data_IF_241792878874
#
_entry.id   IF_241792878874
#
_cell.length_a   1.000
_cell.length_b   1.000
_cell.length_c   1.000
_cell.angle_alpha   90.00
_cell.angle_beta   90.00
_cell.angle_gamma   90.00
#
_symmetry.space_group_name_H-M   'P 1'
#
loop_
_entity.id
_entity.type
_entity.pdbx_description
1 polymer ?
#
# COMPACT_ATOMS: atom_id res chain seq x y z
N UNK A 1 -15.33 32.98 5.32
CA UNK A 1 -14.71 31.94 4.66
C UNK A 1 -14.84 31.00 5.10
N UNK A 2 -15.31 30.43 6.58
CA UNK A 2 -15.20 28.77 7.05
C UNK A 2 -16.89 28.66 7.21
N UNK A 3 -17.93 29.40 7.17
CA UNK A 3 -19.51 29.23 7.70
C UNK A 3 -20.19 28.81 5.76
N UNK A 4 -19.39 28.77 5.07
CA UNK A 4 -19.77 28.29 3.62
C UNK A 4 -19.50 26.77 3.05
N UNK A 5 -18.63 26.28 4.09
CA UNK A 5 -18.23 24.74 3.45
C UNK A 5 -19.55 23.62 4.10
N UNK A 6 -20.21 24.40 5.25
CA UNK A 6 -20.95 23.53 6.29
C UNK A 6 -22.36 23.05 5.06
N UNK A 7 -22.53 23.80 4.18
CA UNK A 7 -23.45 23.63 3.19
C UNK A 7 -23.30 22.82 2.32
N UNK A 8 -22.14 22.57 1.82
CA UNK A 8 -22.09 21.75 0.09
C UNK A 8 -21.79 20.33 0.45
N UNK A 9 -22.85 19.59 0.27
CA UNK A 9 -22.66 18.05 0.28
C UNK A 9 -21.44 17.52 -0.27
N UNK A 10 -20.76 16.91 0.26
CA UNK A 10 -19.25 16.41 -0.40
C UNK A 10 -19.71 15.27 -0.39
N UNK A 11 -19.69 14.25 -1.19
CA UNK A 11 -19.40 12.61 -1.47
C UNK A 11 -18.23 12.15 -1.51
N UNK A 12 -17.58 12.65 -0.64
CA UNK A 12 -16.03 11.68 -0.78
C UNK A 12 -16.00 10.97 0.43
N UNK A 13 -16.18 8.94 -0.35
CA UNK A 13 -15.60 7.88 0.40
C UNK A 13 -14.11 8.56 0.93
N UNK A 14 -14.22 9.06 2.47
CA UNK A 14 -13.52 9.05 3.19
C UNK A 14 -12.81 7.81 3.31
N UNK A 15 -13.61 6.70 3.70
CA UNK A 15 -12.32 5.43 4.32
C UNK A 15 -11.44 5.21 2.84
N UNK A 16 -11.71 5.45 1.94
CA UNK A 16 -10.55 5.13 0.67
C UNK A 16 -9.48 5.69 1.26
N UNK A 17 -9.37 7.16 1.64
CA UNK A 17 -8.03 7.97 2.26
C UNK A 17 -6.90 8.07 1.50
N UNK A 18 -6.92 7.73 -0.02
CA UNK A 18 -6.46 8.31 -1.09
C UNK A 18 -7.67 8.77 -2.40
N UNK A 19 -6.68 9.53 -2.71
CA UNK A 19 -7.56 10.38 -3.84
C UNK A 19 -6.36 11.18 -4.83
N UNK A 20 -6.82 11.44 -5.93
CA UNK A 20 -6.01 11.70 -6.76
C UNK A 20 -6.60 13.65 -7.57
N UNK A 21 -5.73 14.40 -7.05
CA UNK A 21 -5.53 15.96 -7.75
C UNK A 21 -6.68 15.93 -8.73
N UNK A 22 -5.93 15.04 -9.98
CA UNK A 22 -7.24 15.25 -11.19
C UNK A 22 -8.46 14.62 -10.92
N UNK A 23 -8.82 13.91 -10.16
CA UNK A 23 -9.94 13.26 -9.84
C UNK A 23 -11.02 14.02 -8.56
N UNK A 24 -10.34 15.38 -8.29
CA UNK A 24 -11.11 16.07 -7.36
C UNK A 24 -11.57 17.64 -7.73
N UNK A 25 -12.71 18.16 -7.22
CA UNK A 25 -12.73 19.73 -7.60
C UNK A 25 -12.18 20.25 -6.65
N UNK A 26 -12.43 21.61 -6.58
CA UNK A 26 -11.99 22.42 -5.67
C UNK A 26 -12.14 22.61 -4.30
N UNK A 27 -13.78 22.05 -3.86
CA UNK A 27 -14.68 22.45 -2.76
C UNK A 27 -14.05 20.64 -1.90
N UNK A 28 -13.66 19.77 -2.48
CA UNK A 28 -13.09 18.27 -2.38
C UNK A 28 -11.89 18.67 -1.74
N UNK A 29 -11.25 19.52 -2.23
CA UNK A 29 -9.73 19.37 -2.26
C UNK A 29 -9.50 20.61 -1.03
N UNK A 30 -9.99 21.50 -0.43
CA UNK A 30 -10.31 22.11 0.36
C UNK A 30 -10.88 21.63 1.45
N UNK A 31 -11.87 20.10 1.68
CA UNK A 31 -12.18 19.20 2.54
C UNK A 31 -11.00 18.80 2.94
N UNK A 32 -10.19 18.04 1.80
CA UNK A 32 -9.58 17.47 2.73
C UNK A 32 -8.34 17.63 3.57
N UNK A 33 -8.17 19.01 3.12
CA UNK A 33 -7.16 19.79 3.88
C UNK A 33 -7.73 20.16 5.36
N UNK A 34 -8.95 20.25 5.10
CA UNK A 34 -9.00 20.54 6.50
C UNK A 34 -9.27 19.12 7.21
N UNK A 35 -9.32 17.88 6.57
CA UNK A 35 -9.69 17.05 7.13
C UNK A 35 -8.19 16.12 7.19
N UNK A 36 -7.16 16.78 7.86
CA UNK A 36 -5.63 16.49 7.69
C UNK A 36 -4.91 15.46 6.64
N UNK A 37 -5.65 15.66 5.70
CA UNK A 37 -4.73 14.91 4.71
C UNK A 37 -3.50 15.30 4.23
N UNK A 38 -2.73 15.05 3.38
CA UNK A 38 -1.36 15.70 2.84
C UNK A 38 -1.56 15.14 1.60
N UNK A 39 -1.38 16.42 0.93
CA UNK A 39 -0.40 16.00 -1.00
C UNK A 39 1.50 16.13 -0.90
N UNK A 40 1.19 14.70 -2.19
CA UNK A 40 2.57 14.88 -2.32
C UNK A 40 2.42 13.85 -3.50
N UNK A 41 3.75 14.17 -4.49
CA UNK A 41 3.56 13.66 -5.76
C UNK A 41 4.56 12.08 -6.11
N UNK A 42 3.49 10.72 -6.28
CA UNK A 42 3.57 9.71 -6.09
C UNK A 42 3.69 8.81 -7.21
N UNK A 43 4.63 8.47 -7.92
CA UNK A 43 4.29 7.21 -9.53
C UNK A 43 3.29 6.15 -8.86
N UNK A 44 2.33 5.93 -8.98
CA UNK A 44 0.91 4.74 -9.25
C UNK A 44 1.77 3.50 -9.90
N UNK A 45 0.84 2.59 -8.99
CA UNK A 45 1.12 1.21 -9.51
C UNK A 45 0.62 0.75 -10.94
N UNK A 46 1.68 0.83 -11.84
CA UNK A 46 1.66 0.51 -13.16
C UNK A 46 1.79 1.43 -14.12
N UNK A 47 2.33 2.62 -13.31
CA UNK A 47 2.38 3.81 -14.25
C UNK A 47 3.65 4.49 -14.35
N UNK A 48 4.29 5.22 -15.02
CA UNK A 48 5.60 5.81 -15.20
C UNK A 48 5.53 7.37 -14.58
N UNK A 49 3.95 8.23 -14.73
CA UNK A 49 4.56 9.58 -14.25
C UNK A 49 4.03 9.43 -12.66
N UNK A 50 4.10 10.13 -12.57
CA UNK A 50 3.53 10.97 -10.99
C UNK A 50 2.45 11.71 -10.88
N UNK A 51 1.75 11.44 -10.43
CA UNK A 51 0.57 12.32 -10.16
C UNK A 51 0.24 12.94 -8.50
N UNK A 52 -0.14 13.88 -8.31
CA UNK A 52 -0.43 14.39 -7.26
C UNK A 52 -1.37 13.73 -6.43
N UNK A 53 -1.57 13.43 -5.19
CA UNK A 53 -2.31 12.60 -4.32
C UNK A 53 -2.35 13.35 -3.00
N UNK A 54 -3.92 13.23 -2.40
CA UNK A 54 -3.95 13.45 -1.23
C UNK A 54 -4.03 12.17 -0.40
N UNK A 55 -3.19 11.83 0.84
CA UNK A 55 -3.16 11.23 1.43
C UNK A 55 -4.09 11.09 2.93
N UNK A 56 -4.59 10.45 3.90
CA UNK A 56 -4.99 10.69 5.71
C UNK A 56 -3.42 9.97 6.04
N UNK A 57 -2.52 10.53 6.47
CA UNK A 57 -1.70 9.70 7.03
C UNK A 57 -1.56 8.90 8.30
N UNK A 58 -1.29 8.26 8.69
CA UNK A 58 -1.03 6.94 8.91
C UNK A 58 0.08 6.32 10.25
N UNK A 59 0.07 7.50 11.18
CA UNK A 59 1.35 7.30 12.22
C UNK A 59 1.29 5.83 12.71
N UNK A 60 2.66 5.72 12.89
CA UNK A 60 4.05 6.28 12.35
C UNK A 60 4.28 5.69 11.03
N UNK A 61 3.97 5.56 10.21
CA UNK A 61 3.97 5.14 8.54
C UNK A 61 4.54 6.51 8.17
N UNK A 62 5.82 6.48 6.82
CA UNK A 62 5.78 7.19 6.20
C UNK A 62 4.77 7.50 4.87
N UNK A 63 4.43 8.87 4.63
CA UNK A 63 3.38 9.33 3.20
C UNK A 63 3.52 8.11 2.06
N UNK A 64 5.10 7.44 1.79
CA UNK A 64 5.31 6.70 0.58
C UNK A 64 4.95 5.29 1.14
N UNK A 65 4.64 4.76 2.35
CA UNK A 65 4.28 3.68 2.75
C UNK A 65 3.48 3.57 2.68
N UNK A 66 2.45 4.76 3.01
CA UNK A 66 0.36 5.24 3.48
C UNK A 66 0.15 4.64 1.81
N UNK A 67 1.07 5.76 0.82
CA UNK A 67 0.57 5.40 -0.51
C UNK A 67 0.60 4.12 -1.39
N UNK A 68 1.62 3.66 -1.14
CA UNK A 68 1.84 1.99 -1.61
C UNK A 68 0.94 1.37 -0.98
N UNK A 69 0.61 1.07 0.25
CA UNK A 69 -0.37 0.36 0.79
C UNK A 69 -1.63 0.72 0.49
N UNK A 70 -2.31 2.03 0.26
CA UNK A 70 -3.33 2.67 -0.38
C UNK A 70 -3.70 1.88 -1.70
N UNK A 71 -2.76 2.21 -2.48
CA UNK A 71 -2.66 2.01 -4.19
C UNK A 71 -2.26 1.03 -4.73
N UNK A 72 -1.96 -0.37 -3.60
CA UNK A 72 -1.68 -1.72 -4.07
C UNK A 72 -3.51 -2.34 -3.76
N UNK A 73 -4.40 -1.68 -2.68
CA UNK A 73 -5.56 -1.88 -1.87
C UNK A 73 -6.40 -1.66 -3.18
N UNK A 74 -6.41 -0.49 -3.93
CA UNK A 74 -7.04 -0.03 -4.72
C UNK A 74 -6.66 -0.70 -6.05
N UNK A 75 -5.71 -1.08 -6.19
CA UNK A 75 -5.06 -1.91 -7.66
C UNK A 75 -5.90 -3.31 -7.33
N UNK A 76 -5.85 -4.12 -6.66
CA UNK A 76 -6.08 -5.11 -6.01
C UNK A 76 -7.76 -5.14 -5.93
N UNK A 77 -8.52 -4.26 -5.05
CA UNK A 77 -10.36 -4.22 -5.82
C UNK A 77 -10.64 -4.00 -7.10
N UNK A 78 -10.26 -3.70 -8.09
CA UNK A 78 -10.33 -4.08 -9.16
C UNK A 78 -10.53 -5.10 -9.64
N UNK A 79 -10.16 -6.51 -8.67
CA UNK A 79 -10.11 -7.69 -9.43
C UNK A 79 -11.26 -8.71 -8.28
N UNK A 80 -11.07 -8.67 -6.96
CA UNK A 80 -11.31 -8.88 -6.03
C UNK A 80 -11.79 -8.14 -4.97
N UNK A 81 -12.91 -8.43 -3.82
CA UNK A 81 -13.61 -7.87 -2.80
C UNK A 81 -13.00 -8.16 -1.68
N UNK A 82 -12.29 -9.37 -1.31
CA UNK A 82 -11.56 -9.83 -0.39
C UNK A 82 -10.18 -9.21 -0.36
N UNK A 83 -10.17 -7.85 0.18
CA UNK A 83 -9.01 -7.09 0.09
C UNK A 83 -8.86 -6.42 1.97
N UNK A 84 -8.07 -7.06 2.40
CA UNK A 84 -8.23 -6.28 3.80
C UNK A 84 -6.36 -5.21 4.35
N UNK A 85 -6.23 -4.24 4.46
CA UNK A 85 -5.33 -3.87 5.59
C UNK A 85 -5.31 -3.97 6.71
N UNK A 86 -4.16 -4.26 7.11
CA UNK A 86 -3.97 -4.55 8.83
C UNK A 86 -3.12 -3.49 9.19
N UNK A 87 -3.22 -3.82 10.30
CA UNK A 87 -1.83 -2.93 11.51
C UNK A 87 -1.28 -3.89 12.25
N UNK A 88 -0.52 -3.23 12.88
CA UNK A 88 0.52 -3.70 13.54
C UNK A 88 1.56 -4.73 13.84
N UNK A 89 1.56 -6.00 13.90
CA UNK A 89 2.49 -7.02 13.61
C UNK A 89 1.99 -7.83 12.48
N UNK A 90 1.02 -7.77 12.10
CA UNK A 90 0.66 -8.35 10.71
C UNK A 90 1.21 -7.76 9.29
N UNK A 91 1.14 -8.31 8.62
CA UNK A 91 1.69 -7.59 7.29
C UNK A 91 0.24 -6.65 6.58
N UNK A 92 1.10 -6.06 6.11
CA UNK A 92 0.33 -4.73 5.36
C UNK A 92 -1.15 -4.73 4.61
N UNK A 93 -1.02 -5.71 3.98
CA UNK A 93 -2.46 -6.24 2.86
C UNK A 93 -2.78 -7.80 3.34
N UNK A 94 -3.89 -8.08 2.66
CA UNK A 94 -3.38 -9.92 2.39
C UNK A 94 -4.79 -9.39 1.49
N UNK A 95 -4.88 -10.62 1.31
CA UNK A 95 -6.21 -10.67 -0.06
C UNK A 95 -6.34 -11.93 -0.42
N UNK A 96 -6.95 -12.71 -1.46
CA UNK A 96 -7.44 -14.20 -1.61
C UNK A 96 -7.26 -14.23 -3.23
N UNK A 97 -6.34 -15.01 -3.41
CA UNK A 97 -6.03 -15.51 -4.67
C UNK A 97 -7.12 -16.35 -5.71
N UNK A 98 -6.75 -16.01 -7.28
CA UNK A 98 -7.74 -16.73 -8.08
C UNK A 98 -8.08 -18.38 -7.62
N UNK A 99 -7.14 -19.18 -6.86
CA UNK A 99 -6.82 -20.24 -6.10
C UNK A 99 -7.52 -20.13 -4.92
N UNK A 100 -7.94 -19.21 -4.20
CA UNK A 100 -9.02 -18.82 -3.24
C UNK A 100 -7.55 -19.18 -1.86
N UNK A 101 -6.50 -19.14 -2.10
CA UNK A 101 -5.55 -18.90 -0.98
C UNK A 101 -4.97 -17.99 -0.44
N UNK A 102 -4.45 -17.68 0.78
CA UNK A 102 -4.19 -16.05 1.41
C UNK A 102 -3.02 -15.41 0.67
N UNK A 103 -3.28 -14.49 0.00
CA UNK A 103 -1.59 -13.88 0.08
C UNK A 103 -1.39 -12.48 0.77
N UNK A 104 -0.13 -12.65 1.49
CA UNK A 104 0.37 -11.45 2.59
C UNK A 104 1.35 -10.30 1.86
N UNK A 105 1.10 -9.74 1.94
CA UNK A 105 2.02 -8.60 1.15
C UNK A 105 2.61 -7.92 2.61
N UNK A 106 4.21 -7.66 2.48
CA UNK A 106 4.47 -5.98 3.47
C UNK A 106 5.09 -5.33 2.50
N UNK A 107 5.01 -3.79 3.13
CA UNK A 107 5.59 -2.93 2.45
C UNK A 107 6.51 -2.18 3.30
N UNK A 108 7.38 -2.57 2.53
CA UNK A 108 9.23 -2.02 3.46
C UNK A 108 9.53 -0.38 2.58
N UNK A 109 9.94 0.25 3.18
CA UNK A 109 10.80 1.16 2.46
C UNK A 109 11.79 1.08 3.33
N UNK A 110 12.55 0.37 4.12
CA UNK A 110 14.27 0.28 4.55
C UNK A 110 14.20 0.75 5.19
N UNK A 111 13.68 1.51 5.85
CA UNK A 111 13.81 2.29 7.52
C UNK A 111 14.25 1.11 8.45
N UNK A 112 13.01 0.50 8.13
CA UNK A 112 13.13 -0.34 9.50
C UNK A 112 14.24 -1.66 9.82
N UNK A 113 14.85 -1.78 8.18
CA UNK A 113 15.94 -2.57 8.19
C UNK A 113 17.38 -1.69 8.73
N UNK A 114 17.39 -0.75 8.86
CA UNK A 114 18.53 0.09 9.17
C UNK A 114 18.18 0.32 10.62
N UNK A 115 16.93 0.59 11.09
CA UNK A 115 16.64 1.13 13.04
C UNK A 115 16.21 0.33 13.53
N UNK A 116 15.47 -0.82 13.00
CA UNK A 116 14.94 -1.97 13.85
C UNK A 116 15.22 -3.48 13.46
N UNK A 117 16.50 -3.72 13.14
CA UNK A 117 16.63 -5.16 11.98
C UNK A 117 16.31 -6.40 12.97
N UNK A 118 16.39 -6.01 14.09
CA UNK A 118 16.01 -7.14 15.14
C UNK A 118 14.37 -7.56 15.27
N UNK A 119 13.71 -6.75 15.09
CA UNK A 119 12.06 -6.36 15.27
C UNK A 119 11.88 -7.01 13.96
N UNK A 120 12.57 -6.49 12.97
CA UNK A 120 12.23 -6.85 11.67
C UNK A 120 12.24 -8.36 11.62
N UNK A 121 13.29 -9.00 11.89
CA UNK A 121 13.24 -10.27 11.84
C UNK A 121 12.42 -11.04 12.58
N UNK A 122 11.89 -10.79 13.46
CA UNK A 122 10.89 -11.21 14.38
C UNK A 122 9.77 -11.54 13.57
N UNK A 123 9.65 -10.12 13.35
CA UNK A 123 8.21 -9.83 12.06
C UNK A 123 8.00 -10.66 11.22
N UNK A 124 9.31 -10.87 10.60
CA UNK A 124 9.04 -11.72 9.59
C UNK A 124 9.43 -13.20 9.27
N UNK A 125 9.73 -13.93 10.48
CA UNK A 125 9.95 -15.44 11.07
C UNK A 125 8.29 -15.20 11.77
N UNK A 126 7.72 -14.83 12.19
CA UNK A 126 6.15 -14.84 12.72
C UNK A 126 5.16 -15.21 11.34
N UNK A 127 5.01 -14.09 10.35
CA UNK A 127 4.73 -13.75 9.18
C UNK A 127 5.07 -15.28 8.57
N UNK A 128 6.22 -15.70 7.81
CA UNK A 128 6.47 -16.51 7.14
C UNK A 128 6.17 -17.73 7.64
N UNK A 129 5.94 -17.71 9.05
CA UNK A 129 5.50 -19.24 10.39
C UNK A 129 3.65 -19.45 9.94
N UNK A 130 2.86 -18.14 9.22
CA UNK A 130 1.66 -18.45 9.15
C UNK A 130 1.61 -18.26 7.53
N UNK A 131 1.72 -17.22 6.88
CA UNK A 131 1.58 -17.52 5.56
C UNK A 131 2.51 -18.42 4.44
N UNK A 132 3.54 -18.56 5.33
CA UNK A 132 4.44 -19.54 3.99
C UNK A 132 4.79 -19.37 3.07
N UNK A 133 4.70 -19.76 1.93
CA UNK A 133 4.86 -19.18 0.12
C UNK A 133 4.39 -18.25 -0.10
N UNK A 134 3.12 -17.98 0.90
CA UNK A 134 2.15 -16.59 0.07
C UNK A 134 2.25 -15.61 0.96
N UNK A 135 3.83 -15.10 1.39
CA UNK A 135 4.28 -13.70 2.04
C UNK A 135 5.09 -13.43 1.07
N UNK A 136 4.89 -12.29 0.97
CA UNK A 136 5.65 -11.45 -0.05
C UNK A 136 6.22 -10.14 0.29
N UNK A 137 7.53 -9.63 0.18
CA UNK A 137 7.94 -8.36 0.53
C UNK A 137 8.09 -7.62 -0.69
N UNK A 138 7.33 -6.24 -0.70
CA UNK A 138 7.42 -5.37 -1.25
C UNK A 138 8.36 -4.33 -1.21
N UNK A 139 9.55 -3.59 -1.86
CA UNK A 139 10.35 -3.03 -1.59
C UNK A 139 9.68 -1.64 -2.51
N UNK A 140 10.00 -0.41 -1.62
CA UNK A 140 9.65 0.89 -2.22
C UNK A 140 11.16 1.23 -2.73
N UNK A 141 12.11 0.55 -2.56
CA UNK A 141 14.03 0.94 -3.10
C UNK A 141 14.24 0.01 -3.39
N UNK A 142 14.25 -0.34 -4.73
CA UNK A 142 14.79 -1.69 -5.79
C UNK A 142 16.54 -2.11 -5.09
N UNK A 143 17.26 -1.22 -4.55
CA UNK A 143 18.49 -1.08 -4.35
C UNK A 143 18.71 -1.85 -3.07
N UNK A 144 17.46 -1.60 -2.66
CA UNK A 144 17.62 -2.77 -1.14
C UNK A 144 17.07 -4.40 -1.35
N UNK A 145 17.26 -5.05 -2.07
CA UNK A 145 16.55 -6.38 -3.04
C UNK A 145 17.84 -7.29 -2.62
N UNK A 146 18.80 -7.05 -2.63
CA UNK A 146 19.81 -8.06 -2.50
C UNK A 146 19.84 -8.21 -1.14
N UNK A 147 20.05 -7.10 -0.44
CA UNK A 147 20.23 -7.06 1.13
C UNK A 147 18.74 -8.18 1.90
N UNK A 148 17.32 -7.73 1.07
CA UNK A 148 16.96 -8.40 1.82
C UNK A 148 16.66 -9.82 1.88
N UNK A 149 17.17 -10.03 0.16
CA UNK A 149 17.32 -11.73 -0.10
C UNK A 149 18.29 -11.86 0.75
N UNK A 150 19.39 -11.44 0.92
CA UNK A 150 20.25 -12.39 1.66
C UNK A 150 19.83 -12.32 3.25
N UNK A 151 19.32 -11.56 3.94
CA UNK A 151 18.87 -11.68 5.42
C UNK A 151 17.23 -12.41 5.17
N UNK A 152 16.09 -12.64 4.26
CA UNK A 152 15.50 -13.48 4.05
C UNK A 152 15.59 -14.22 2.92
N UNK A 153 16.35 -15.26 2.57
CA UNK A 153 16.46 -16.00 1.52
C UNK A 153 14.95 -16.93 0.63
N UNK A 154 13.90 -17.18 2.53
CA UNK A 154 13.35 -18.03 2.13
C UNK A 154 11.55 -17.06 1.98
N UNK A 155 11.59 -16.02 1.93
CA UNK A 155 10.68 -14.91 1.57
C UNK A 155 10.76 -14.39 -0.05
N UNK A 156 9.73 -13.97 -0.82
CA UNK A 156 10.03 -13.84 -1.61
C UNK A 156 9.44 -12.42 -1.89
N UNK A 157 11.23 -11.50 -2.43
CA UNK A 157 11.57 -10.20 -2.37
C UNK A 157 10.99 -9.71 -3.63
N UNK A 158 10.04 -9.14 -3.75
CA UNK A 158 9.77 -8.23 -5.11
C UNK A 158 10.31 -6.18 -4.74
N UNK A 159 10.72 -6.05 -6.13
CA UNK A 159 10.10 -4.45 -6.01
C UNK A 159 8.72 -3.89 -6.46
N UNK A 160 8.93 -3.01 -6.08
CA UNK A 160 7.44 -1.99 -6.73
C UNK A 160 7.27 -2.09 -8.25
N UNK A 161 8.25 -1.79 -8.75
CA UNK A 161 7.94 -2.16 -10.24
C UNK A 161 7.49 -3.29 -10.52
N UNK A 162 7.71 -4.72 -9.74
CA UNK A 162 7.15 -6.03 -10.37
C UNK A 162 5.62 -6.24 -9.59
N UNK A 163 5.34 -5.18 -8.91
CA UNK A 163 4.18 -5.47 -8.41
C UNK A 163 2.83 -5.68 -9.90
N UNK A 164 2.67 -4.80 -10.26
CA UNK A 164 1.70 -4.92 -11.65
C UNK A 164 1.93 -6.51 -12.30
N UNK A 165 2.85 -7.05 -12.87
CA UNK A 165 3.03 -8.29 -13.27
C UNK A 165 2.72 -9.37 -12.33
N UNK A 166 3.06 -9.63 -10.73
CA UNK A 166 2.37 -10.05 -9.56
C UNK A 166 1.17 -10.27 -9.60
N UNK A 167 0.56 -9.34 -9.54
CA UNK A 167 -0.92 -8.69 -9.30
C UNK A 167 -2.12 -9.74 -10.51
N UNK A 168 -1.34 -9.63 -11.78
CA UNK A 168 -2.03 -9.87 -12.63
C UNK A 168 -1.76 -11.06 -12.85
N UNK A 169 -0.72 -12.11 -12.20
CA UNK A 169 -0.54 -13.17 -11.84
C UNK A 169 -1.34 -14.18 -11.10
N UNK A 170 -1.33 -13.50 -10.06
CA UNK A 170 -2.21 -14.02 -8.71
C UNK A 170 -4.09 -13.59 -8.87
N UNK A 171 -3.91 -12.52 -10.05
CA UNK A 171 -5.61 -12.64 -9.86
C UNK A 171 -6.32 -12.81 -11.15
N UNK A 172 -5.57 -12.82 -12.19
CA UNK A 172 -6.18 -13.11 -13.45
C UNK A 172 -6.58 -14.38 -13.61
N UNK A 173 -7.76 -15.13 -14.03
CA UNK A 173 -8.02 -16.59 -14.59
C UNK A 173 -7.27 -16.31 -15.83
N UNK A 174 -6.62 -17.51 -16.19
CA UNK A 174 -5.69 -18.02 -17.44
C UNK A 174 -6.97 -18.61 -18.30
N UNK A 175 -7.47 -17.81 -19.17
CA UNK A 175 -8.69 -18.59 -20.16
C UNK A 175 -8.12 -19.50 -20.66
#
# INVERSE_FOLDING_TARGET
>A
MKEYLEDINIELDVDKGLFYSRDLDYYEEEYLKNHKYKTANFVPIGKVRQEEAWLLPTPPESLIHTFIVRNTRDELLKYTSEVQILKSREPDIIFRNKKGQIIALEIETGKGFKKHKARLIEKFTEAKAKYKKNLFIILTNSNMKRKYKSQFPNITILARTDLPGFLHTQLKKIR
#
